data_IF_818717080266
#
_entry.id   IF_818717080266
#
_cell.length_a   1.000
_cell.length_b   1.000
_cell.length_c   1.000
_cell.angle_alpha   90.00
_cell.angle_beta   90.00
_cell.angle_gamma   90.00
#
_symmetry.space_group_name_H-M   'P 1'
#
loop_
_entity.id
_entity.type
_entity.pdbx_description
1 polymer ?
#
# COMPACT_ATOMS: atom_id res chain seq x y z
N UNK A 1 -4.54 2.25 52.58
CA UNK A 1 -4.96 2.18 50.55
C UNK A 1 -5.47 3.29 50.63
N UNK A 2 -4.41 3.72 49.66
CA UNK A 2 -4.46 5.01 48.75
C UNK A 2 -4.89 4.71 47.45
N UNK A 3 -5.72 4.84 46.81
CA UNK A 3 -6.17 4.52 45.62
C UNK A 3 -5.24 5.22 44.57
N UNK A 4 -4.37 4.99 43.55
CA UNK A 4 -3.60 5.80 42.37
C UNK A 4 -4.35 6.94 41.75
N UNK A 5 -4.12 8.08 41.46
CA UNK A 5 -4.86 9.25 40.94
C UNK A 5 -5.46 8.55 39.62
N UNK A 6 -7.12 8.81 39.81
CA UNK A 6 -7.20 8.48 38.46
C UNK A 6 -6.95 9.10 36.99
N UNK A 7 -5.69 8.63 36.24
CA UNK A 7 -5.16 9.61 35.39
C UNK A 7 -5.92 9.22 33.90
N UNK A 8 -6.84 10.41 33.49
CA UNK A 8 -7.30 10.42 32.76
C UNK A 8 -6.76 9.43 30.90
N UNK A 9 -7.35 8.67 30.74
CA UNK A 9 -6.37 7.64 29.68
C UNK A 9 -5.74 8.73 28.54
N UNK A 10 -4.41 8.14 27.75
CA UNK A 10 -4.17 8.86 26.88
C UNK A 10 -5.01 8.52 25.50
N UNK A 11 -5.73 9.34 24.71
CA UNK A 11 -5.92 9.44 23.31
C UNK A 11 -5.32 8.49 22.12
N UNK A 12 -5.59 7.74 21.82
CA UNK A 12 -5.29 7.18 20.29
C UNK A 12 -6.03 7.16 19.77
N UNK A 13 -6.11 7.69 18.46
CA UNK A 13 -7.17 7.52 17.05
C UNK A 13 -6.50 6.61 16.02
N UNK A 14 -7.67 5.91 16.15
CA UNK A 14 -7.31 4.86 14.76
C UNK A 14 -7.92 5.59 13.35
N UNK A 15 -7.30 6.17 12.24
CA UNK A 15 -7.76 6.37 11.09
C UNK A 15 -7.28 4.98 9.59
N UNK A 16 -8.55 4.60 9.05
CA UNK A 16 -8.80 3.69 8.69
C UNK A 16 -9.51 3.28 7.36
N UNK A 17 -9.35 2.49 6.60
CA UNK A 17 -10.36 2.40 5.19
C UNK A 17 -11.85 2.62 5.89
N UNK A 18 -13.08 3.79 5.65
CA UNK A 18 -13.97 3.31 6.16
C UNK A 18 -14.80 2.18 4.39
N UNK A 19 -14.96 1.59 4.83
CA UNK A 19 -15.76 0.47 4.45
C UNK A 19 -17.41 0.43 4.46
N UNK A 20 -17.92 0.07 3.63
CA UNK A 20 -19.67 -0.54 3.90
C UNK A 20 -19.34 -1.31 4.89
N UNK A 21 -20.89 -1.38 5.75
CA UNK A 21 -20.69 -2.06 6.93
C UNK A 21 -20.75 -4.06 6.87
N UNK A 22 -20.47 -4.62 5.35
CA UNK A 22 -20.21 -6.06 4.86
C UNK A 22 -19.47 -6.33 3.90
N UNK A 23 -18.45 -5.06 3.74
CA UNK A 23 -17.54 -4.82 2.81
C UNK A 23 -16.06 -6.05 3.55
N UNK A 24 -15.28 -6.33 2.87
CA UNK A 24 -14.36 -7.28 3.06
C UNK A 24 -13.39 -5.70 3.77
N UNK A 25 -13.32 -4.93 3.62
CA UNK A 25 -12.50 -3.55 3.68
C UNK A 25 -12.74 -3.61 5.51
N UNK A 26 -14.02 -3.10 5.69
CA UNK A 26 -14.73 -2.82 6.77
C UNK A 26 -14.46 -4.21 7.68
N UNK A 27 -14.56 -5.85 7.27
CA UNK A 27 -14.01 -6.83 8.47
C UNK A 27 -12.80 -6.55 8.89
N UNK A 28 -11.80 -6.25 7.53
CA UNK A 28 -9.68 -6.00 7.89
C UNK A 28 -9.99 -4.83 8.99
N UNK A 29 -10.54 -3.94 8.92
CA UNK A 29 -10.50 -2.78 9.59
C UNK A 29 -11.09 -2.95 11.02
N UNK A 30 -12.08 -3.75 11.13
CA UNK A 30 -12.10 -4.20 12.04
C UNK A 30 -11.70 -4.68 13.18
N UNK A 31 -11.11 -5.99 12.48
CA UNK A 31 -10.15 -7.33 12.94
C UNK A 31 -8.99 -6.46 13.30
N UNK A 32 -7.96 -5.37 12.45
CA UNK A 32 -6.62 -4.65 12.37
C UNK A 32 -6.91 -4.28 13.90
N UNK A 33 -8.09 -3.53 14.45
CA UNK A 33 -8.56 -2.33 15.52
C UNK A 33 -8.31 -3.58 16.53
N UNK A 34 -9.26 -4.47 16.34
CA UNK A 34 -9.43 -5.44 17.64
C UNK A 34 -8.45 -6.36 17.83
N UNK A 35 -7.56 -6.72 16.78
CA UNK A 35 -6.80 -7.82 17.49
C UNK A 35 -5.34 -7.13 16.98
N UNK A 36 -4.91 -6.28 16.05
CA UNK A 36 -3.45 -5.52 16.52
C UNK A 36 -3.29 -4.58 17.06
N UNK A 37 -4.11 -3.64 16.91
CA UNK A 37 -4.29 -1.90 17.67
C UNK A 37 -4.36 -1.52 19.02
N UNK A 38 -5.76 -2.38 19.05
CA UNK A 38 -6.54 -2.32 20.53
C UNK A 38 -5.77 -2.42 22.10
N UNK A 39 -4.96 -4.23 21.74
CA UNK A 39 -4.08 -4.65 22.74
C UNK A 39 -2.83 -4.06 22.97
N UNK A 40 -2.20 -3.67 22.31
CA UNK A 40 -1.19 -3.04 22.48
C UNK A 40 -1.27 -1.36 22.58
N UNK A 41 -1.73 -0.40 22.28
CA UNK A 41 -2.22 0.73 22.88
C UNK A 41 -2.83 0.89 23.89
N UNK A 42 -3.73 -0.15 24.70
CA UNK A 42 -4.67 -0.45 25.69
C UNK A 42 -3.25 -0.79 27.12
N UNK A 43 -2.77 -1.32 26.51
CA UNK A 43 -1.21 -1.77 27.58
C UNK A 43 -0.64 -0.34 27.52
N UNK A 44 -0.40 0.33 26.81
CA UNK A 44 0.09 1.60 27.15
C UNK A 44 -0.64 2.58 27.62
N UNK A 45 -2.11 2.72 28.36
CA UNK A 45 -2.90 3.13 28.84
C UNK A 45 -3.62 4.41 27.91
N UNK A 46 -3.43 3.98 26.63
CA UNK A 46 -4.48 4.57 25.50
C UNK A 46 -5.81 4.08 25.41
N UNK A 47 -6.69 4.93 25.51
CA UNK A 47 -8.03 4.94 24.90
C UNK A 47 -8.07 4.81 23.60
N UNK A 48 -8.42 3.64 22.35
CA UNK A 48 -8.47 3.79 21.42
C UNK A 48 -9.54 3.87 20.97
N UNK A 49 -10.34 4.89 20.03
CA UNK A 49 -11.14 4.90 19.35
C UNK A 49 -10.84 4.97 18.04
N UNK A 50 -12.25 4.28 17.23
CA UNK A 50 -12.17 4.92 15.30
C UNK A 50 -13.21 5.65 14.95
N UNK A 51 -12.46 6.41 13.52
CA UNK A 51 -13.74 7.35 13.32
C UNK A 51 -14.58 7.21 12.96
N UNK A 52 -15.34 6.02 13.00
CA UNK A 52 -16.68 5.36 12.45
C UNK A 52 -17.52 5.31 13.89
N UNK A 53 -16.90 5.30 14.93
CA UNK A 53 -17.00 5.31 16.44
C UNK A 53 -17.92 6.51 16.76
N UNK A 54 -17.50 7.79 16.15
CA UNK A 54 -17.86 9.34 16.76
C UNK A 54 -19.19 9.00 15.42
N UNK A 55 -20.44 9.15 16.26
CA UNK A 55 -21.87 8.71 15.64
C UNK A 55 -22.78 10.20 16.16
N UNK A 56 -22.05 11.22 16.18
CA UNK A 56 -22.81 12.19 17.08
C UNK A 56 -23.33 13.46 16.17
N UNK A 57 -24.12 13.56 15.66
CA UNK A 57 -24.64 14.50 14.37
C UNK A 57 -24.10 15.51 14.83
N UNK A 58 -22.76 16.22 14.14
CA UNK A 58 -21.56 17.29 13.64
C UNK A 58 -21.40 16.71 12.45
N UNK A 59 -20.81 17.83 11.78
CA UNK A 59 -20.23 17.21 10.20
C UNK A 59 -18.85 16.62 10.86
N UNK A 60 -18.75 15.47 10.38
CA UNK A 60 -17.88 13.72 10.24
C UNK A 60 -16.80 15.04 10.28
N UNK A 61 -16.64 15.52 9.77
CA UNK A 61 -14.94 16.43 9.06
C UNK A 61 -14.67 17.28 10.33
N UNK A 62 -15.62 17.86 10.91
CA UNK A 62 -14.56 18.56 12.42
C UNK A 62 -13.83 18.03 13.73
N UNK A 63 -15.15 17.02 13.80
CA UNK A 63 -14.97 15.98 14.88
C UNK A 63 -13.19 15.34 14.55
N UNK A 64 -13.47 14.55 13.67
CA UNK A 64 -12.09 13.88 13.11
C UNK A 64 -11.38 14.66 13.28
N UNK A 65 -11.00 15.91 12.32
CA UNK A 65 -10.18 16.76 12.81
C UNK A 65 -9.83 17.05 13.95
N UNK A 66 -10.45 17.19 15.05
CA UNK A 66 -10.00 17.57 16.15
C UNK A 66 -9.30 16.11 16.57
N UNK A 67 -9.92 15.15 16.57
CA UNK A 67 -9.22 13.36 16.97
C UNK A 67 -7.67 14.10 16.59
N UNK A 68 -7.94 14.31 15.40
CA UNK A 68 -6.04 13.84 14.43
C UNK A 68 -5.27 14.86 14.95
N UNK A 69 -5.93 16.42 15.62
CA UNK A 69 -5.46 17.54 16.17
C UNK A 69 -5.36 17.10 17.73
N UNK A 70 -5.79 16.66 18.59
CA UNK A 70 -5.76 16.89 19.86
C UNK A 70 -5.24 15.22 20.65
N UNK A 71 -5.45 14.39 19.96
CA UNK A 71 -5.18 13.21 20.21
C UNK A 71 -4.19 12.81 20.67
N UNK A 72 -3.25 12.05 21.62
CA UNK A 72 -1.60 11.98 22.27
C UNK A 72 -1.11 11.38 20.75
N UNK A 73 -1.89 10.04 20.05
CA UNK A 73 -1.28 9.33 19.39
C UNK A 73 -2.56 9.33 18.09
N UNK A 74 -1.83 8.95 17.02
CA UNK A 74 -2.64 8.49 15.86
C UNK A 74 -2.35 7.15 15.07
N UNK A 75 -2.88 6.22 14.95
CA UNK A 75 -2.26 4.76 14.29
C UNK A 75 -3.39 5.17 12.60
N UNK A 76 -2.52 5.04 11.76
CA UNK A 76 -2.57 5.31 10.32
C UNK A 76 -2.45 3.99 9.66
N UNK A 77 -3.89 3.34 8.78
CA UNK A 77 -4.37 2.15 8.29
C UNK A 77 -3.98 2.69 7.00
N UNK A 78 -2.72 2.42 6.06
CA UNK A 78 -2.65 2.77 4.57
C UNK A 78 -3.32 1.54 4.13
N UNK A 79 -3.73 0.38 4.54
CA UNK A 79 -4.10 -0.95 3.71
C UNK A 79 -5.20 -0.45 2.17
N UNK A 80 -4.74 -0.79 1.35
CA UNK A 80 -6.67 -0.51 0.47
C UNK A 80 -5.87 0.81 -0.60
N UNK A 81 -4.87 2.07 -0.06
CA UNK A 81 -4.30 2.89 -0.33
C UNK A 81 -5.69 3.92 -0.71
N UNK A 82 -6.23 4.24 0.99
CA UNK A 82 -7.46 4.86 0.97
C UNK A 82 -7.44 6.55 0.74
N UNK A 83 -7.86 6.95 0.22
CA UNK A 83 -7.70 8.60 0.03
C UNK A 83 -7.55 9.60 1.07
N UNK A 84 -9.22 8.85 1.91
CA UNK A 84 -8.97 9.79 2.91
C UNK A 84 -7.93 9.50 3.94
N UNK A 85 -7.80 8.72 4.29
CA UNK A 85 -6.64 8.18 5.11
C UNK A 85 -5.25 8.82 5.24
N UNK A 86 -5.05 8.93 3.56
CA UNK A 86 -4.04 9.73 3.14
C UNK A 86 -3.85 11.24 3.71
N UNK A 87 -5.09 11.94 3.44
CA UNK A 87 -5.54 13.79 3.89
C UNK A 87 -5.75 13.71 5.05
N UNK A 88 -6.22 12.38 6.12
CA UNK A 88 -6.02 12.74 7.60
C UNK A 88 -4.43 12.40 7.86
N UNK A 89 -3.85 11.64 7.50
CA UNK A 89 -2.19 11.28 8.03
C UNK A 89 -1.69 12.77 7.29
N UNK A 90 -1.91 13.04 7.00
CA UNK A 90 -0.76 14.73 5.84
C UNK A 90 -1.22 15.53 7.04
N UNK A 91 -2.93 15.88 7.43
CA UNK A 91 -2.78 16.86 8.82
C UNK A 91 -2.19 16.29 10.07
N UNK A 92 -1.85 14.97 10.22
CA UNK A 92 -1.45 14.63 11.08
C UNK A 92 0.03 15.11 11.32
N UNK A 93 0.93 14.89 9.84
CA UNK A 93 2.03 15.22 9.31
C UNK A 93 2.27 16.46 9.77
N UNK A 94 1.16 17.38 9.34
CA UNK A 94 1.62 19.03 9.38
C UNK A 94 1.82 20.13 10.89
N UNK A 95 0.85 18.60 11.76
CA UNK A 95 0.59 19.06 13.08
C UNK A 95 1.93 18.41 13.88
N UNK A 96 3.01 17.81 13.26
CA UNK A 96 4.07 17.20 13.77
C UNK A 96 3.79 16.44 15.02
N UNK A 97 2.83 15.99 14.88
CA UNK A 97 2.59 15.10 16.96
C UNK A 97 2.44 13.67 16.39
N UNK A 98 2.37 12.98 17.58
CA UNK A 98 2.99 11.48 17.28
C UNK A 98 2.21 10.37 16.49
N UNK A 99 2.85 9.76 15.60
CA UNK A 99 1.79 9.01 14.96
C UNK A 99 2.39 7.56 14.68
N UNK A 100 1.70 6.41 14.29
CA UNK A 100 2.41 5.01 13.43
C UNK A 100 1.57 4.78 12.14
N UNK A 101 2.37 4.17 11.04
CA UNK A 101 1.74 4.04 10.15
C UNK A 101 2.11 2.47 10.19
N UNK A 102 0.88 1.97 9.85
CA UNK A 102 0.53 0.41 9.47
C UNK A 102 -0.19 0.14 8.07
N UNK A 103 0.44 -1.05 7.30
CA UNK A 103 -0.39 -1.58 5.88
C UNK A 103 -0.08 -2.82 6.12
N UNK A 104 -1.22 -3.60 5.61
CA UNK A 104 -1.28 -4.93 4.41
C UNK A 104 -0.14 -5.39 3.84
N UNK A 105 0.59 -6.74 4.17
CA UNK A 105 1.71 -7.35 3.39
C UNK A 105 1.04 -6.92 1.95
N UNK A 106 2.15 -6.41 1.19
CA UNK A 106 1.58 -6.39 -0.57
C UNK A 106 1.24 -5.12 -0.80
N UNK A 107 1.16 -4.04 0.28
CA UNK A 107 0.80 -2.36 -0.28
C UNK A 107 1.94 -1.80 -0.65
N UNK A 108 1.81 -1.83 -2.10
CA UNK A 108 2.82 -1.09 -2.81
C UNK A 108 2.49 0.23 -2.44
N UNK A 109 2.98 1.30 -1.24
CA UNK A 109 2.69 3.15 -0.96
C UNK A 109 3.61 3.77 -1.73
N UNK A 110 2.79 4.91 -2.39
CA UNK A 110 3.20 6.02 -2.84
C UNK A 110 4.60 6.42 -2.55
N UNK A 111 5.08 6.98 -3.56
CA UNK A 111 6.77 7.12 -3.42
C UNK A 111 6.60 8.50 -1.70
N UNK A 112 5.87 9.47 -1.74
CA UNK A 112 5.86 10.61 -0.93
C UNK A 112 6.02 9.46 0.49
N UNK A 113 5.18 8.60 0.85
CA UNK A 113 5.17 7.78 2.25
C UNK A 113 6.39 6.40 1.93
N UNK A 114 7.19 6.00 0.80
CA UNK A 114 8.05 4.89 0.91
C UNK A 114 9.24 5.10 2.04
N UNK A 115 9.61 6.32 2.41
CA UNK A 115 10.88 6.77 3.50
C UNK A 115 10.31 7.12 4.57
N UNK A 116 9.27 6.48 4.81
CA UNK A 116 8.22 6.81 6.30
C UNK A 116 8.44 5.60 6.73
N UNK A 117 8.61 5.06 8.14
CA UNK A 117 8.82 3.50 8.11
C UNK A 117 6.99 3.46 8.45
N UNK A 118 6.80 2.43 8.07
CA UNK A 118 5.53 1.86 7.77
C UNK A 118 5.61 0.15 8.15
N UNK A 119 4.88 -0.22 9.25
CA UNK A 119 4.85 -1.43 10.11
C UNK A 119 4.17 -2.61 9.31
N UNK A 120 4.50 -3.38 8.10
CA UNK A 120 3.60 -4.60 7.36
C UNK A 120 2.77 -5.72 8.72
N UNK A 121 1.57 -5.80 8.32
CA UNK A 121 0.94 -7.01 8.92
C UNK A 121 0.60 -7.66 7.75
N UNK A 122 0.00 -8.93 8.10
CA UNK A 122 -0.73 -10.01 7.34
C UNK A 122 -1.98 -10.22 8.49
N UNK A 123 -3.28 -10.21 8.44
CA UNK A 123 -4.23 -10.03 8.94
C UNK A 123 -4.59 -11.46 9.89
N UNK A 124 -4.47 -12.46 8.53
CA UNK A 124 -4.49 -14.11 8.23
C UNK A 124 -3.26 -14.95 9.15
N UNK A 125 -2.65 -14.23 9.30
CA UNK A 125 -1.16 -14.58 9.82
C UNK A 125 -0.78 -14.33 11.22
N UNK A 126 -0.94 -15.35 12.32
CA UNK A 126 -1.03 -15.25 13.88
C UNK A 126 0.57 -14.48 14.16
N UNK A 127 1.39 -15.73 13.55
CA UNK A 127 3.10 -14.67 13.72
C UNK A 127 2.96 -13.25 13.29
N UNK A 128 2.79 -12.78 12.08
CA UNK A 128 2.96 -11.48 11.64
C UNK A 128 2.12 -10.66 12.45
N UNK A 129 0.52 -10.95 12.71
CA UNK A 129 0.50 -10.01 13.73
C UNK A 129 0.93 -10.20 15.09
N UNK A 130 1.31 -10.76 15.41
CA UNK A 130 2.34 -10.94 16.78
C UNK A 130 3.72 -9.98 16.47
N UNK A 131 4.58 -10.38 15.27
CA UNK A 131 5.52 -9.08 14.79
C UNK A 131 4.91 -7.74 14.63
N UNK A 132 3.91 -7.29 14.28
CA UNK A 132 3.32 -6.21 13.69
C UNK A 132 2.86 -5.41 15.37
N UNK A 133 2.42 -5.91 16.32
CA UNK A 133 2.08 -5.88 17.73
C UNK A 133 3.81 -5.23 18.19
N UNK A 134 4.47 -6.13 18.43
CA UNK A 134 6.21 -5.57 18.91
C UNK A 134 6.76 -4.52 18.25
N UNK A 135 6.26 -4.48 16.90
CA UNK A 135 6.58 -2.88 16.01
C UNK A 135 5.98 -2.09 16.21
N UNK A 136 4.63 -1.92 17.07
CA UNK A 136 3.78 -1.12 17.22
C UNK A 136 4.44 0.07 18.70
N UNK A 137 4.67 -1.32 19.74
CA UNK A 137 4.94 -1.17 21.29
C UNK A 137 6.23 -0.26 21.09
N UNK A 138 7.39 -1.17 19.91
CA UNK A 138 8.39 -0.46 19.72
C UNK A 138 8.32 1.24 19.46
N UNK A 139 7.33 1.14 18.71
CA UNK A 139 7.32 2.59 17.94
C UNK A 139 6.81 3.55 19.28
N UNK A 140 5.41 3.06 19.91
CA UNK A 140 5.23 4.13 21.02
C UNK A 140 6.27 4.22 22.14
N UNK A 141 6.61 3.57 22.59
CA UNK A 141 8.03 3.46 23.40
C UNK A 141 8.63 4.56 23.12
N UNK A 142 9.43 4.29 21.67
CA UNK A 142 10.21 5.40 21.18
C UNK A 142 9.28 6.81 21.25
N UNK A 143 8.09 6.88 21.15
CA UNK A 143 7.53 7.95 21.16
C UNK A 143 6.92 8.92 22.21
N UNK A 144 7.31 7.84 23.27
CA UNK A 144 7.21 8.58 24.83
C UNK A 144 8.25 8.95 25.10
N UNK A 145 9.46 7.94 25.13
CA UNK A 145 10.79 8.65 25.03
C UNK A 145 11.42 10.05 24.92
N UNK A 146 10.26 10.82 23.82
CA UNK A 146 10.67 11.93 23.19
C UNK A 146 11.26 11.71 22.04
N UNK A 147 11.29 10.86 21.28
CA UNK A 147 12.13 10.78 19.67
C UNK A 147 11.55 11.65 18.69
N UNK A 148 12.01 12.59 18.12
CA UNK A 148 11.49 13.16 17.22
C UNK A 148 10.70 12.87 16.13
N UNK A 149 9.28 13.22 15.82
CA UNK A 149 8.18 12.98 14.57
C UNK A 149 8.81 13.25 13.26
N UNK A 150 9.55 12.80 13.03
CA UNK A 150 10.28 12.37 11.25
C UNK A 150 8.37 12.66 10.86
N UNK A 151 8.28 13.59 9.40
CA UNK A 151 7.26 13.82 8.43
C UNK A 151 8.08 14.07 7.16
N UNK A 152 7.35 13.76 6.05
CA UNK A 152 8.03 14.37 4.80
C UNK A 152 7.83 15.83 5.08
N UNK A 153 6.95 16.68 6.03
CA UNK A 153 6.85 18.41 5.63
C UNK A 153 8.31 18.50 6.81
N UNK A 154 8.69 18.03 7.53
CA UNK A 154 9.11 18.28 8.64
C UNK A 154 10.84 18.18 7.94
N UNK A 155 11.14 16.89 6.74
CA UNK A 155 12.14 16.96 5.89
C UNK A 155 12.16 18.09 5.04
N UNK A 156 11.17 18.54 4.44
CA UNK A 156 11.03 19.87 3.81
C UNK A 156 11.30 20.70 4.11
N UNK A 157 10.73 21.34 5.22
CA UNK A 157 11.29 22.32 5.94
C UNK A 157 12.72 22.54 6.42
N UNK A 158 13.06 21.38 6.99
CA UNK A 158 14.87 21.33 7.41
C UNK A 158 15.32 21.37 6.64
N UNK A 159 15.04 20.65 5.23
CA UNK A 159 15.63 21.39 3.57
C UNK A 159 15.77 22.72 3.29
N UNK A 160 14.63 23.31 3.62
CA UNK A 160 14.61 25.11 3.36
C UNK A 160 15.37 26.03 4.19
N UNK A 161 15.35 25.23 5.53
CA UNK A 161 16.49 25.96 6.86
C UNK A 161 18.10 25.48 6.09
N UNK A 162 18.35 24.48 5.81
CA UNK A 162 19.42 24.67 5.32
C UNK A 162 19.81 25.35 4.11
N UNK A 163 19.50 25.04 2.95
CA UNK A 163 19.58 26.26 2.07
C UNK A 163 19.32 27.20 2.35
N UNK A 164 18.56 28.15 3.52
CA UNK A 164 18.79 29.58 3.80
C UNK A 164 20.13 29.12 4.66
N UNK A 165 20.89 28.87 4.99
CA UNK A 165 21.60 29.07 6.24
C UNK A 165 22.79 29.81 5.53
N UNK A 166 23.78 30.00 6.41
CA UNK A 166 25.04 31.11 5.69
C UNK A 166 25.90 30.34 6.12
N UNK A 167 25.86 28.88 6.54
CA UNK A 167 26.80 27.65 6.72
C UNK A 167 27.03 26.99 5.34
N UNK A 168 28.33 27.32 4.75
CA UNK A 168 28.42 26.36 3.61
C UNK A 168 28.30 25.02 3.80
N UNK A 169 28.66 24.41 4.59
CA UNK A 169 28.50 22.64 4.95
C UNK A 169 27.11 22.14 5.19
N UNK A 170 26.10 23.34 5.79
CA UNK A 170 24.79 23.00 6.12
C UNK A 170 24.30 23.13 4.03
N UNK A 171 24.61 24.46 3.64
CA UNK A 171 24.28 24.22 2.26
C UNK A 171 24.90 23.25 0.87
N UNK A 172 26.59 22.75 1.52
CA UNK A 172 26.97 21.26 0.97
C UNK A 172 25.54 20.48 1.26
N UNK A 173 25.44 20.02 2.32
CA UNK A 173 24.26 19.13 2.58
C UNK A 173 23.08 19.13 1.82
N UNK A 174 22.33 20.31 1.72
CA UNK A 174 21.56 20.24 1.61
C UNK A 174 21.27 20.09 -0.44
N UNK A 175 22.75 20.51 -1.32
CA UNK A 175 22.88 20.27 -2.40
C UNK A 175 22.81 18.41 -2.56
N UNK A 176 23.59 18.16 -1.71
CA UNK A 176 23.59 16.61 -1.96
C UNK A 176 22.04 15.87 -1.86
N UNK A 177 21.35 16.16 -0.60
CA UNK A 177 20.09 15.49 -0.45
C UNK A 177 19.24 15.86 -2.20
N UNK A 178 19.18 17.44 -2.69
CA UNK A 178 18.53 17.33 -3.76
C UNK A 178 19.05 16.51 -4.94
N UNK A 179 19.65 16.02 -5.32
CA UNK A 179 21.30 15.34 -6.24
C UNK A 179 20.69 13.80 -6.09
N UNK A 180 20.62 13.20 -4.99
CA UNK A 180 19.81 12.24 -4.41
C UNK A 180 18.37 12.34 -4.90
N UNK A 181 17.46 12.94 -4.40
CA UNK A 181 16.21 13.23 -4.71
C UNK A 181 15.67 13.39 -6.20
N UNK A 182 16.68 14.05 -7.04
CA UNK A 182 16.65 14.07 -8.29
C UNK A 182 16.95 12.59 -9.13
N UNK A 183 18.09 12.18 -8.39
CA UNK A 183 18.16 10.83 -9.11
C UNK A 183 17.44 10.03 -8.90
N UNK A 184 16.45 9.63 -7.71
CA UNK A 184 15.58 9.09 -7.42
C UNK A 184 14.54 9.14 -8.02
N UNK A 185 13.87 10.58 -8.54
CA UNK A 185 12.95 10.80 -9.72
C UNK A 185 13.21 10.15 -10.97
N UNK A 186 14.64 10.63 -11.34
CA UNK A 186 15.08 10.04 -12.39
C UNK A 186 14.67 8.46 -12.85
N UNK A 187 15.07 7.52 -11.72
CA UNK A 187 14.70 5.93 -11.42
C UNK A 187 13.51 5.95 -11.41
N UNK A 188 12.87 6.74 -10.64
CA UNK A 188 11.40 6.36 -11.07
C UNK A 188 10.63 6.96 -12.05
N UNK A 189 10.73 7.49 -12.69
CA UNK A 189 10.49 7.66 -14.05
C UNK A 189 11.03 6.94 -15.35
N UNK A 190 12.28 6.25 -15.17
CA UNK A 190 12.44 5.33 -15.83
C UNK A 190 11.83 4.32 -15.57
N UNK A 191 11.62 3.61 -14.29
CA UNK A 191 11.31 2.24 -13.88
C UNK A 191 9.03 2.54 -14.12
N UNK A 192 8.49 3.52 -14.16
CA UNK A 192 6.99 4.12 -14.23
C UNK A 192 7.07 4.46 -16.11
N UNK A 193 8.15 4.56 -17.04
CA UNK A 193 8.18 4.12 -18.25
C UNK A 193 8.32 3.04 -18.88
N UNK A 194 8.53 2.34 -18.08
CA UNK A 194 8.57 0.75 -18.65
C UNK A 194 6.98 0.13 -18.26
N UNK A 195 6.49 0.87 -17.85
CA UNK A 195 5.10 0.66 -17.28
C UNK A 195 4.04 1.04 -17.49
N UNK A 196 3.52 1.57 -18.51
CA UNK A 196 2.25 2.31 -18.47
C UNK A 196 1.32 1.47 -18.97
N UNK A 197 0.30 1.45 -17.78
CA UNK A 197 -1.12 1.00 -18.58
C UNK A 197 -1.38 0.77 -19.83
N UNK A 198 -1.99 1.91 -20.77
CA UNK A 198 -2.26 2.20 -22.00
C UNK A 198 -0.88 1.18 -22.75
N UNK A 199 0.15 1.25 -22.72
CA UNK A 199 1.43 0.26 -23.22
C UNK A 199 1.35 -1.18 -23.01
N UNK A 200 1.06 -1.57 -21.40
CA UNK A 200 0.76 -3.00 -21.62
C UNK A 200 -0.97 -3.25 -22.13
N UNK A 201 -1.82 -2.31 -21.85
CA UNK A 201 -3.01 -2.89 -22.96
C UNK A 201 -2.78 -2.95 -24.86
N UNK A 202 -1.92 -2.20 -25.05
CA UNK A 202 -0.96 -2.08 -26.46
C UNK A 202 -0.20 -3.50 -26.75
N UNK A 203 0.77 -3.82 -26.11
CA UNK A 203 1.15 -4.99 -26.13
C UNK A 203 0.40 -6.07 -26.04
N UNK A 204 -0.44 -5.85 -25.43
CA UNK A 204 -1.34 -7.11 -25.39
C UNK A 204 -2.46 -7.46 -26.26
N UNK A 205 -2.89 -6.31 -26.93
CA UNK A 205 -3.75 -6.31 -28.22
C UNK A 205 -2.86 -6.54 -29.33
N UNK A 206 -1.86 -5.91 -29.59
CA UNK A 206 -0.64 -6.97 -30.83
C UNK A 206 -0.22 -8.28 -30.29
N UNK A 207 0.03 -8.55 -29.27
CA UNK A 207 -0.13 -9.74 -28.95
C UNK A 207 -1.17 -11.06 -29.31
N UNK A 208 -1.79 -10.35 -28.71
CA UNK A 208 -3.50 -10.51 -28.78
C UNK A 208 -4.09 -11.29 -30.36
N UNK A 209 -3.89 -10.24 -31.07
CA UNK A 209 -4.08 -10.34 -32.92
C UNK A 209 -2.84 -10.81 -33.36
N UNK A 210 -1.83 -11.16 -32.94
CA UNK A 210 -0.55 -12.26 -33.41
C UNK A 210 -1.64 -13.52 -33.41
N UNK A 211 -1.62 -13.89 -32.07
CA UNK A 211 -2.25 -15.40 -31.75
C UNK A 211 -3.57 -15.47 -32.54
N UNK A 212 -4.38 -14.62 -32.73
CA UNK A 212 -5.71 -14.80 -33.49
C UNK A 212 -5.30 -14.94 -34.59
N UNK A 213 -4.08 -14.15 -35.78
CA UNK A 213 -3.80 -14.61 -36.68
C UNK A 213 -2.61 -16.19 -36.99
N UNK A 214 -2.27 -16.49 -36.16
CA UNK A 214 -1.62 -18.00 -35.89
C UNK A 214 -2.64 -19.03 -35.46
N UNK A 215 -4.01 -18.89 -34.84
CA UNK A 215 -5.18 -19.83 -34.81
C UNK A 215 -5.96 -19.74 -36.09
N UNK A 216 -5.56 -18.68 -36.94
CA UNK A 216 -6.73 -18.76 -38.21
C UNK A 216 -5.76 -19.72 -39.42
N UNK A 217 -4.47 -19.09 -39.18
CA UNK A 217 -3.91 -19.88 -40.23
C UNK A 217 -3.24 -21.82 -40.30
N UNK A 218 -4.41 -21.88 -38.89
CA UNK A 218 -4.19 -23.34 -38.15
C UNK A 218 -2.37 -23.46 -37.38
N UNK A 219 -1.99 -22.69 -37.04
CA UNK A 219 -0.38 -22.66 -36.88
C UNK A 219 -0.61 -22.85 -35.50
N UNK A 220 -1.71 -22.76 -34.34
CA UNK A 220 -1.87 -22.86 -32.78
C UNK A 220 -2.23 -24.60 -32.90
N UNK A 221 -1.25 -25.16 -32.40
CA UNK A 221 -0.93 -26.49 -31.73
C UNK A 221 -1.92 -26.45 -30.42
N UNK A 222 -2.33 -28.32 -30.07
CA UNK A 222 -2.83 -27.57 -28.71
C UNK A 222 -1.95 -27.72 -27.95
N UNK A 223 -0.72 -28.26 -27.80
CA UNK A 223 0.42 -28.32 -26.87
C UNK A 223 0.72 -26.72 -26.11
N UNK A 224 0.93 -25.46 -27.41
CA UNK A 224 1.18 -23.86 -27.12
C UNK A 224 0.07 -23.48 -26.17
N UNK A 225 -1.20 -24.40 -25.93
CA UNK A 225 -1.92 -24.10 -24.99
C UNK A 225 -0.79 -23.75 -23.37
N UNK A 226 0.09 -24.84 -23.04
CA UNK A 226 0.35 -24.89 -21.84
C UNK A 226 1.69 -23.43 -21.69
N UNK A 227 2.42 -23.26 -23.09
CA UNK A 227 3.19 -22.38 -23.11
C UNK A 227 2.54 -20.94 -22.92
N UNK A 228 1.15 -20.78 -23.46
CA UNK A 228 0.61 -19.38 -23.67
C UNK A 228 -0.49 -19.31 -22.65
N UNK A 229 -0.45 -19.60 -21.43
CA UNK A 229 -1.09 -19.88 -20.14
C UNK A 229 0.40 -19.77 -18.84
N UNK A 230 0.24 -18.73 -18.40
CA UNK A 230 1.04 -18.29 -16.83
C UNK A 230 0.40 -18.22 -15.84
N UNK A 231 1.01 -18.05 -14.61
CA UNK A 231 0.27 -17.74 -13.30
C UNK A 231 0.10 -15.95 -13.52
N UNK A 232 -0.03 -15.25 -14.30
CA UNK A 232 -0.26 -13.79 -14.93
C UNK A 232 -1.53 -13.83 -15.47
N UNK A 233 -1.80 -15.00 -16.44
CA UNK A 233 -2.62 -14.63 -17.39
C UNK A 233 -4.29 -15.16 -16.39
N UNK A 234 -5.73 -13.98 -16.58
CA UNK A 234 -6.53 -14.11 -16.37
C UNK A 234 -7.25 -15.06 -16.88
N UNK A 235 -8.42 -15.41 -15.69
CA UNK A 235 -9.60 -16.79 -16.37
C UNK A 235 -10.37 -15.97 -17.44
N UNK A 236 -10.21 -14.87 -17.78
CA UNK A 236 -11.10 -14.72 -19.32
C UNK A 236 -10.25 -15.01 -20.37
N UNK A 237 -8.83 -14.73 -20.03
CA UNK A 237 -7.71 -14.60 -21.96
C UNK A 237 -7.86 -16.69 -21.74
N UNK A 238 -8.26 -17.42 -20.34
CA UNK A 238 -7.94 -18.41 -20.55
C UNK A 238 -8.83 -18.90 -21.56
N UNK A 239 -9.91 -18.69 -20.86
CA UNK A 239 -11.33 -18.98 -21.98
C UNK A 239 -11.55 -18.80 -23.45
N UNK A 240 -10.44 -17.48 -23.71
CA UNK A 240 -10.85 -17.38 -25.13
C UNK A 240 -9.94 -17.77 -25.92
N UNK A 241 -8.89 -18.55 -25.29
CA UNK A 241 -7.88 -19.20 -25.82
C UNK A 241 -7.96 -20.11 -26.14
N UNK A 242 -8.67 -21.01 -25.52
CA UNK A 242 -9.47 -22.52 -25.75
C UNK A 242 -10.44 -22.49 -27.01
N UNK A 243 -11.19 -21.60 -26.76
CA UNK A 243 -12.02 -21.28 -28.14
C UNK A 243 -11.43 -21.05 -29.31
N UNK A 244 -9.84 -20.22 -29.11
CA UNK A 244 -9.34 -20.22 -30.47
C UNK A 244 -8.51 -21.27 -30.88
N UNK A 245 -8.21 -22.21 -30.08
CA UNK A 245 -7.67 -23.71 -30.37
C UNK A 245 -8.10 -24.48 -30.71
N UNK A 246 -9.90 -24.59 -29.72
CA UNK A 246 -10.56 -25.87 -30.31
C UNK A 246 -11.92 -25.22 -31.58
N UNK A 247 -11.45 -24.40 -31.76
CA UNK A 247 -13.06 -23.77 -32.29
C UNK A 247 -12.67 -23.39 -34.18
N UNK A 248 -11.52 -23.23 -34.64
CA UNK A 248 -10.70 -22.81 -35.90
C UNK A 248 -11.01 -24.44 -36.09
N UNK A 249 -11.52 -24.66 -37.65
CA UNK A 249 -11.40 -25.81 -38.35
C UNK A 249 -9.88 -26.58 -38.69
N UNK A 250 -10.02 -27.88 -38.23
CA UNK A 250 -9.10 -28.43 -38.40
C UNK A 250 -8.84 -28.37 -40.12
N UNK A 251 -8.40 -27.54 -40.91
CA UNK A 251 -8.21 -27.87 -42.35
C UNK A 251 -6.29 -27.70 -42.28
N UNK A 252 -6.03 -28.62 -42.14
CA UNK A 252 -4.82 -29.82 -42.92
C UNK A 252 -4.09 -31.12 -41.62
N UNK A 253 -4.91 -31.82 -41.65
CA UNK A 253 -4.76 -33.08 -40.97
C UNK A 253 -3.85 -33.77 -42.72
N UNK A 254 -3.10 -33.88 -43.10
CA UNK A 254 -2.00 -34.38 -43.75
C UNK A 254 -1.31 -33.68 -44.49
N UNK A 255 -0.21 -34.01 -44.04
CA UNK A 255 1.45 -33.88 -44.89
C UNK A 255 2.29 -35.05 -44.05
N UNK A 256 2.29 -35.64 -42.92
CA UNK A 256 3.73 -36.61 -42.83
C UNK A 256 2.74 -38.35 -42.14
N UNK A 257 2.65 -38.17 -43.32
CA UNK A 257 2.21 -40.40 -43.28
C UNK A 257 2.79 -40.36 -44.66
N UNK A 258 4.21 -40.17 -45.12
CA UNK A 258 4.90 -40.93 -46.22
C UNK A 258 5.83 -41.88 -45.36
N UNK A 259 6.00 -43.22 -44.74
CA UNK A 259 7.66 -43.96 -44.90
C UNK A 259 8.42 -44.01 -46.63
N UNK A 260 9.46 -43.54 -46.09
CA UNK A 260 10.23 -43.44 -47.28
C UNK A 260 10.51 -44.87 -47.83
N UNK A 261 10.82 -45.10 -49.42
CA UNK A 261 10.86 -46.80 -49.88
C UNK A 261 11.88 -46.64 -49.84
N UNK A 262 12.68 -47.53 -49.06
CA UNK A 262 13.59 -48.22 -49.36
C UNK A 262 15.13 -47.17 -49.12
#
# INVERSE_FOLDING_TARGET
MTEPPSSIPKRCFMIAPIGQPTSDTRKRSDQVLKHIVRPVVEGFGYAVDRADDIDHSGQITSQVINRIADDDLVIADLTDLNPNVFYELALRHALKKPFVQIAEVGTVLPFDLQNQRTILFDHHDLDSVAEARERISNSITALEAGSPVETPMSFAVGLQDLRGSTDPEEQGIAQVVETVGRLESMLTKEFRGSRSPQTHYQDLQVMRHFIEGLGKQGRLLPTDEFDLMSTGTSKAFHAWLKTLIFTVPQQQKSVFDEDPPF
#
